data_IF_068174877660
#
_entry.id   IF_068174877660
#
_cell.length_a   1.000
_cell.length_b   1.000
_cell.length_c   1.000
_cell.angle_alpha   90.00
_cell.angle_beta   90.00
_cell.angle_gamma   90.00
#
_symmetry.space_group_name_H-M   'P 1'
#
loop_
_entity.id
_entity.type
_entity.pdbx_description
1 polymer ?
#
# COMPACT_ATOMS: atom_id res chain seq x y z
N UNK A 1 -17.72 42.95 -33.51
CA UNK A 1 -17.94 42.12 -32.77
C UNK A 1 -16.75 41.59 -32.04
N UNK A 2 -16.08 40.60 -33.27
CA UNK A 2 -15.22 39.77 -33.16
C UNK A 2 -13.79 40.27 -32.83
N UNK A 3 -13.70 41.30 -33.21
CA UNK A 3 -12.35 42.32 -33.40
C UNK A 3 -11.63 42.17 -31.71
N UNK A 4 -12.38 42.83 -30.71
CA UNK A 4 -11.97 42.72 -29.82
C UNK A 4 -11.65 41.30 -28.97
N UNK A 5 -12.08 40.12 -29.58
CA UNK A 5 -11.24 38.85 -29.27
C UNK A 5 -9.56 38.83 -29.70
N UNK A 6 -9.87 39.18 -30.77
CA UNK A 6 -8.10 39.08 -31.58
C UNK A 6 -6.93 39.91 -31.08
N UNK A 7 -7.40 41.12 -29.95
CA UNK A 7 -6.61 41.80 -29.31
C UNK A 7 -5.32 40.69 -28.53
N UNK A 8 -3.80 40.75 -28.69
CA UNK A 8 -3.01 40.21 -28.27
C UNK A 8 -2.86 40.12 -26.64
N UNK A 9 -3.46 40.94 -26.04
CA UNK A 9 -3.73 40.87 -24.78
C UNK A 9 -4.45 40.12 -24.23
N UNK A 10 -5.75 40.52 -25.14
CA UNK A 10 -7.05 39.19 -24.30
C UNK A 10 -6.58 37.87 -24.95
N UNK A 11 -5.48 37.50 -25.54
CA UNK A 11 -4.95 36.04 -25.94
C UNK A 11 -4.01 35.67 -25.32
N UNK A 12 -3.43 36.23 -24.71
CA UNK A 12 -2.78 36.49 -23.76
C UNK A 12 -3.17 35.92 -22.80
N UNK A 13 -4.05 36.78 -22.07
CA UNK A 13 -4.61 36.58 -21.29
C UNK A 13 -5.11 35.25 -20.75
N UNK A 14 -6.02 34.81 -22.25
CA UNK A 14 -6.99 33.93 -22.06
C UNK A 14 -6.12 32.13 -22.01
N UNK A 15 -4.32 32.98 -22.58
CA UNK A 15 -3.65 31.60 -22.21
C UNK A 15 -3.32 31.21 -20.72
N UNK A 16 -2.60 32.77 -20.29
CA UNK A 16 -2.23 32.36 -18.79
C UNK A 16 -2.99 31.57 -17.91
N UNK A 17 -4.67 31.75 -17.78
CA UNK A 17 -6.14 31.64 -17.57
C UNK A 17 -6.33 29.86 -17.78
N UNK A 18 -5.81 29.53 -19.12
CA UNK A 18 -5.23 28.01 -19.01
C UNK A 18 -4.64 27.02 -18.66
N UNK A 19 -3.14 28.03 -19.06
CA UNK A 19 -2.05 27.69 -18.24
C UNK A 19 -2.35 27.09 -16.49
N UNK A 20 -2.79 27.95 -16.28
CA UNK A 20 -2.90 28.31 -14.53
C UNK A 20 -4.10 27.53 -13.81
N UNK A 21 -4.93 27.31 -14.99
CA UNK A 21 -6.17 25.99 -14.52
C UNK A 21 -5.96 24.76 -14.58
N UNK A 22 -4.67 24.51 -15.73
CA UNK A 22 -4.02 23.14 -15.91
C UNK A 22 -3.33 22.66 -15.01
N UNK A 23 -2.21 23.79 -14.29
CA UNK A 23 -1.89 23.53 -13.16
C UNK A 23 -2.33 23.45 -12.12
N UNK A 24 -3.69 23.92 -11.19
CA UNK A 24 -4.46 23.38 -10.60
C UNK A 24 -5.05 22.33 -10.18
N UNK A 25 -5.76 22.07 -11.63
CA UNK A 25 -6.25 20.39 -12.14
C UNK A 25 -5.38 19.53 -11.42
N UNK A 26 -4.18 19.28 -12.53
CA UNK A 26 -2.93 18.82 -12.42
C UNK A 26 -2.78 18.50 -10.98
N UNK A 27 -2.30 19.22 -10.34
CA UNK A 27 -1.86 19.59 -9.02
C UNK A 27 -3.19 18.50 -7.65
N UNK A 28 -4.00 19.34 -8.65
CA UNK A 28 -5.23 18.43 -7.74
C UNK A 28 -5.71 17.12 -7.54
N UNK A 29 -5.21 16.51 -9.22
CA UNK A 29 -5.28 15.09 -9.65
C UNK A 29 -4.65 14.44 -8.85
N UNK A 30 -3.19 15.28 -8.96
CA UNK A 30 -2.09 14.31 -7.71
C UNK A 30 -1.71 14.49 -6.38
N UNK A 31 -2.70 15.00 -5.69
CA UNK A 31 -3.08 14.77 -4.47
C UNK A 31 -3.44 13.50 -3.71
N UNK A 32 -2.90 12.90 -2.84
CA UNK A 32 -3.43 11.48 -2.40
C UNK A 32 -4.63 12.03 -1.57
N UNK A 33 -5.39 10.80 -1.51
CA UNK A 33 -6.47 11.06 -0.82
C UNK A 33 -6.09 11.45 0.46
N UNK A 34 -7.57 11.94 1.56
CA UNK A 34 -6.81 11.89 3.52
C UNK A 34 -7.47 10.42 3.41
N UNK A 35 -6.71 10.07 4.18
CA UNK A 35 -6.90 8.38 5.02
C UNK A 35 -8.33 8.52 5.55
N UNK A 36 -9.24 7.84 5.04
CA UNK A 36 -10.34 7.28 6.45
C UNK A 36 -10.35 6.68 6.93
N UNK A 37 -10.44 6.47 8.26
CA UNK A 37 -10.15 6.01 9.49
C UNK A 37 -10.90 5.27 9.17
N UNK A 38 -10.68 3.53 8.45
CA UNK A 38 -11.13 2.56 9.01
C UNK A 38 -10.57 2.17 10.14
N UNK A 39 -11.45 1.65 10.79
CA UNK A 39 -11.51 1.02 12.09
C UNK A 39 -10.73 -0.14 12.01
N UNK A 40 -10.06 -0.95 11.36
CA UNK A 40 -9.37 -2.28 11.33
C UNK A 40 -9.01 -2.78 12.46
N UNK A 41 -9.79 -3.19 12.87
CA UNK A 41 -9.94 -4.27 14.37
C UNK A 41 -9.09 -5.39 13.75
N UNK A 42 -7.94 -5.72 14.23
CA UNK A 42 -7.21 -6.80 14.42
C UNK A 42 -8.10 -8.07 14.41
N UNK A 43 -8.70 -9.02 13.56
CA UNK A 43 -9.04 -10.04 13.54
C UNK A 43 -8.29 -11.31 13.97
N UNK A 44 -8.46 -12.34 14.24
CA UNK A 44 -7.56 -13.07 15.45
C UNK A 44 -7.94 -14.67 14.36
N UNK A 45 -7.31 -14.64 13.65
CA UNK A 45 -8.03 -15.90 12.97
C UNK A 45 -7.74 -17.08 14.06
N UNK A 46 -8.82 -18.09 13.62
CA UNK A 46 -8.88 -19.90 13.87
C UNK A 46 -7.24 -20.48 13.67
N UNK A 47 -7.03 -21.10 14.72
CA UNK A 47 -6.01 -21.98 14.56
C UNK A 47 -5.92 -23.22 13.73
N UNK A 48 -5.18 -23.78 12.46
CA UNK A 48 -4.98 -24.08 11.27
C UNK A 48 -4.24 -24.75 11.23
N UNK A 49 -4.10 -26.05 10.71
CA UNK A 49 -2.59 -26.60 9.71
C UNK A 49 -2.37 -26.12 8.29
N UNK A 50 -3.70 -25.58 7.59
CA UNK A 50 -3.39 -25.60 6.16
C UNK A 50 -2.90 -23.99 6.16
N UNK A 51 -1.45 -24.38 5.52
CA UNK A 51 -0.79 -23.45 5.68
C UNK A 51 -1.22 -22.15 4.44
N UNK A 52 -1.44 -22.91 3.03
CA UNK A 52 -2.22 -22.43 1.78
C UNK A 52 -3.24 -21.14 2.01
N UNK A 53 -4.31 -22.15 3.11
CA UNK A 53 -5.20 -21.02 3.29
C UNK A 53 -4.94 -19.94 4.38
N UNK A 54 -4.09 -19.80 5.22
CA UNK A 54 -2.85 -18.72 5.98
C UNK A 54 -2.49 -17.95 5.03
N UNK A 55 -1.46 -18.32 4.02
CA UNK A 55 -1.09 -17.47 3.26
C UNK A 55 -1.87 -16.93 1.82
N UNK A 56 -2.97 -17.42 1.77
CA UNK A 56 -4.16 -16.59 0.81
C UNK A 56 -4.59 -15.67 1.73
N UNK A 57 -5.21 -15.62 3.00
CA UNK A 57 -5.33 -14.78 3.68
C UNK A 57 -4.71 -13.81 3.83
N UNK A 58 -3.20 -13.61 4.54
CA UNK A 58 -2.34 -12.92 4.34
C UNK A 58 -1.79 -12.12 2.98
N UNK A 59 -1.78 -12.65 1.69
CA UNK A 59 -1.95 -12.11 0.53
C UNK A 59 -2.94 -11.23 0.58
N UNK A 60 -4.36 -11.61 1.02
CA UNK A 60 -5.68 -11.21 1.23
C UNK A 60 -5.42 -9.51 1.77
N UNK A 61 -4.54 -9.48 3.13
CA UNK A 61 -4.16 -8.20 3.58
C UNK A 61 -3.21 -7.80 2.79
N UNK A 62 -2.37 -8.29 2.42
CA UNK A 62 -0.94 -7.17 1.52
C UNK A 62 -1.58 -6.85 0.56
N UNK A 63 -2.69 -7.09 -0.14
CA UNK A 63 -3.10 -6.60 -1.83
C UNK A 63 -3.84 -5.31 -0.84
N UNK A 64 -4.67 -5.53 -0.07
CA UNK A 64 -5.57 -4.25 0.61
C UNK A 64 -4.69 -3.26 1.12
N UNK A 65 -3.09 -3.89 1.85
CA UNK A 65 -2.75 -2.28 2.37
C UNK A 65 -1.60 -2.13 0.99
N UNK A 66 -1.48 -2.79 0.30
CA UNK A 66 -0.66 -2.03 -0.76
C UNK A 66 -1.83 -0.69 -1.87
N UNK A 67 -3.02 -1.59 -1.84
CA UNK A 67 -3.68 -0.47 -2.42
C UNK A 67 -4.01 0.57 -1.60
N UNK A 68 -4.20 0.63 -0.42
CA UNK A 68 -4.24 1.58 0.43
C UNK A 68 -2.99 2.44 0.92
N UNK A 69 -2.03 1.99 0.82
CA UNK A 69 -0.92 2.80 0.48
C UNK A 69 -0.48 3.44 -0.71
N UNK A 70 -0.88 2.69 -2.00
CA UNK A 70 -0.75 3.85 -3.22
C UNK A 70 -1.87 4.87 -3.16
N UNK A 71 -3.19 5.05 -2.00
CA UNK A 71 -3.79 5.57 -2.47
C UNK A 71 -3.85 6.72 -1.33
N UNK A 72 -3.25 6.44 -0.11
CA UNK A 72 -2.93 7.63 0.48
C UNK A 72 -1.66 8.02 1.04
N UNK A 73 -0.44 7.07 0.58
CA UNK A 73 0.64 6.92 0.98
C UNK A 73 1.10 7.61 2.28
N UNK A 74 2.13 8.14 2.46
CA UNK A 74 2.91 7.79 3.63
C UNK A 74 1.99 8.08 4.89
N UNK A 75 0.89 8.86 4.44
CA UNK A 75 0.44 9.00 5.99
C UNK A 75 -0.67 8.10 6.53
N UNK A 76 -0.79 7.66 5.49
CA UNK A 76 -1.24 5.55 5.87
C UNK A 76 -0.51 5.00 6.11
N UNK A 77 0.84 4.90 5.82
CA UNK A 77 1.91 3.92 6.06
C UNK A 77 2.27 4.74 7.64
N UNK A 78 2.45 5.70 8.08
CA UNK A 78 2.65 5.76 9.66
C UNK A 78 1.34 5.32 10.87
N UNK A 79 -0.03 5.93 9.96
CA UNK A 79 -0.98 5.41 10.75
C UNK A 79 -1.19 3.89 10.89
N UNK A 80 -1.51 3.12 9.88
CA UNK A 80 -2.42 1.52 9.66
C UNK A 80 -1.10 0.74 9.35
N UNK A 81 0.05 1.25 9.10
CA UNK A 81 1.22 -0.26 9.11
C UNK A 81 1.23 -0.70 10.16
N UNK A 82 1.42 -0.39 11.75
CA UNK A 82 1.13 -1.23 13.18
C UNK A 82 -0.04 -2.01 12.90
N UNK A 83 -1.32 -1.65 12.62
CA UNK A 83 -2.62 -2.76 12.01
C UNK A 83 -1.94 -3.43 11.64
N UNK A 84 -1.66 -3.65 10.23
CA UNK A 84 -1.47 -4.17 9.27
C UNK A 84 -0.08 -5.72 9.71
N UNK A 85 0.75 -5.14 10.44
CA UNK A 85 1.66 -5.63 11.26
C UNK A 85 0.87 -6.50 12.31
N UNK A 86 0.47 -6.31 13.15
CA UNK A 86 -0.67 -7.09 14.16
C UNK A 86 -1.53 -8.43 13.36
N UNK A 87 -2.03 -7.62 12.44
CA UNK A 87 -3.11 -8.53 11.55
C UNK A 87 -1.81 -9.97 10.99
N UNK A 88 -0.74 -9.06 10.46
CA UNK A 88 0.01 -10.35 9.84
C UNK A 88 0.63 -11.44 10.63
N UNK A 89 0.58 -11.23 11.56
CA UNK A 89 1.57 -11.78 12.64
C UNK A 89 0.22 -12.26 13.04
N UNK A 90 -0.94 -11.94 13.75
CA UNK A 90 -2.11 -13.18 14.00
C UNK A 90 -2.33 -14.28 13.13
N UNK A 91 -2.44 -13.78 11.65
CA UNK A 91 -2.67 -14.77 10.68
C UNK A 91 -1.15 -15.72 10.87
N UNK A 92 0.31 -15.39 10.77
CA UNK A 92 1.15 -16.38 10.67
C UNK A 92 1.21 -16.74 12.11
N UNK A 93 0.15 -16.67 13.20
CA UNK A 93 -0.06 -17.33 14.41
C UNK A 93 -0.91 -18.39 14.97
N UNK A 94 -1.83 -18.12 13.93
CA UNK A 94 -2.99 -19.35 13.41
C UNK A 94 -2.16 -20.15 12.76
N UNK A 95 -1.19 -20.82 11.86
CA UNK A 95 -0.60 -21.51 11.97
C UNK A 95 0.05 -22.12 12.64
N UNK A 96 -0.44 -23.95 12.80
CA UNK A 96 -0.13 -24.78 13.64
C UNK A 96 1.36 -25.67 13.05
N UNK A 97 2.34 -24.80 14.24
CA UNK A 97 3.63 -25.38 13.48
C UNK A 97 4.10 -26.68 13.27
N UNK A 98 4.49 -26.85 12.20
CA UNK A 98 4.68 -28.73 11.72
C UNK A 98 5.91 -28.61 10.45
N UNK A 99 6.60 -29.58 10.15
CA UNK A 99 7.46 -29.59 9.04
C UNK A 99 7.13 -29.45 7.54
N UNK A 100 6.00 -29.41 7.56
CA UNK A 100 4.40 -29.23 6.18
C UNK A 100 4.64 -27.84 6.49
N UNK A 101 4.48 -26.77 7.51
CA UNK A 101 3.78 -25.58 7.94
C UNK A 101 4.84 -24.74 7.99
N UNK A 102 6.36 -25.18 8.53
CA UNK A 102 7.41 -24.19 8.84
C UNK A 102 7.56 -23.14 8.02
N UNK A 103 7.78 -23.64 6.53
CA UNK A 103 8.31 -22.99 5.50
C UNK A 103 7.26 -21.57 4.95
N UNK A 104 6.15 -22.17 5.34
CA UNK A 104 5.15 -21.20 5.04
C UNK A 104 5.37 -19.96 6.60
N UNK A 105 5.55 -20.26 7.61
CA UNK A 105 5.67 -19.52 8.61
C UNK A 105 6.60 -18.59 9.08
N UNK A 106 7.63 -19.10 8.65
CA UNK A 106 9.31 -18.28 7.97
C UNK A 106 8.91 -17.44 7.19
N UNK A 107 7.91 -17.61 5.80
CA UNK A 107 8.12 -16.63 4.95
C UNK A 107 7.05 -15.43 5.53
N UNK A 108 5.98 -15.70 6.24
CA UNK A 108 5.29 -15.07 6.91
C UNK A 108 5.80 -13.72 7.62
N UNK A 109 6.57 -14.70 9.14
CA UNK A 109 7.51 -13.68 9.50
C UNK A 109 8.34 -13.04 9.10
N UNK A 110 9.16 -13.03 8.28
CA UNK A 110 10.13 -12.49 7.46
C UNK A 110 9.56 -11.37 6.87
N UNK A 111 8.21 -11.43 6.11
CA UNK A 111 7.50 -10.32 5.54
C UNK A 111 7.32 -8.94 7.03
N UNK A 112 6.24 -9.52 8.18
CA UNK A 112 5.95 -8.60 9.28
C UNK A 112 7.34 -8.41 9.42
N UNK A 113 8.19 -8.82 9.66
CA UNK A 113 9.44 -8.45 10.43
C UNK A 113 10.24 -7.33 9.67
N UNK A 114 10.11 -7.46 8.48
CA UNK A 114 10.89 -6.02 7.64
C UNK A 114 9.84 -4.74 7.04
N UNK A 115 8.00 -5.66 7.78
CA UNK A 115 7.43 -4.25 7.70
C UNK A 115 7.74 -3.55 9.03
N UNK A 116 7.98 -3.85 10.30
CA UNK A 116 8.41 -3.35 11.27
C UNK A 116 9.94 -2.49 11.12
N UNK A 117 10.74 -3.04 10.53
CA UNK A 117 12.15 -2.53 10.30
C UNK A 117 12.05 -1.20 9.23
N UNK A 118 10.96 -1.05 8.00
CA UNK A 118 10.50 0.12 7.64
C UNK A 118 9.65 1.55 8.33
N UNK A 119 9.01 0.55 9.17
CA UNK A 119 8.46 1.64 10.49
C UNK A 119 9.20 2.09 11.58
N UNK A 120 10.16 1.33 11.85
CA UNK A 120 11.37 2.20 12.61
C UNK A 120 12.49 2.72 12.65
N UNK A 121 12.39 2.57 11.36
CA UNK A 121 13.68 3.53 10.16
C UNK A 121 12.93 4.73 10.55
N UNK A 122 14.41 5.65 10.60
CA UNK A 122 14.79 7.08 10.42
C UNK A 122 14.32 7.42 9.30
N UNK A 123 13.43 8.75 9.02
CA UNK A 123 12.69 8.82 7.79
C UNK A 123 13.22 10.83 7.39
N UNK A 124 14.23 10.56 6.92
CA UNK A 124 14.69 11.93 5.66
C UNK A 124 13.98 12.17 4.40
N UNK A 125 13.60 11.29 3.85
CA UNK A 125 12.84 10.89 2.76
C UNK A 125 11.60 10.46 2.42
N UNK A 126 10.37 10.94 2.92
CA UNK A 126 8.99 9.98 3.53
C UNK A 126 8.54 9.40 1.91
N UNK A 127 9.18 9.94 0.30
CA UNK A 127 8.81 8.97 -0.56
C UNK A 127 9.78 8.03 -0.81
N UNK A 128 10.85 8.15 -0.65
CA UNK A 128 11.78 6.98 -0.51
C UNK A 128 11.03 5.78 0.22
N UNK A 129 10.90 5.89 1.15
CA UNK A 129 10.23 4.84 2.17
C UNK A 129 9.03 4.42 1.47
N UNK A 130 7.92 5.45 1.17
CA UNK A 130 6.98 4.96 0.53
C UNK A 130 7.12 4.01 -0.42
N UNK A 131 8.07 4.28 -1.91
CA UNK A 131 8.20 3.60 -2.67
C UNK A 131 9.13 1.84 -2.51
N UNK A 132 9.86 1.87 -1.57
CA UNK A 132 10.62 0.92 -0.90
C UNK A 132 9.68 -0.11 -0.18
N UNK A 133 8.71 0.14 0.63
CA UNK A 133 7.73 -0.34 1.25
C UNK A 133 6.57 -0.92 -0.22
N UNK A 134 6.06 -0.39 -1.15
CA UNK A 134 5.60 -0.49 -2.12
C UNK A 134 6.11 -1.30 -3.14
N UNK A 135 7.41 -1.62 -2.83
CA UNK A 135 8.53 -2.55 -3.79
C UNK A 135 8.67 -3.77 -3.07
N UNK A 136 8.82 -3.69 -1.82
CA UNK A 136 8.77 -4.68 -0.70
C UNK A 136 7.12 -5.21 -0.90
N UNK A 137 6.43 -4.89 -1.03
CA UNK A 137 4.78 -5.37 -0.50
C UNK A 137 4.51 -6.22 -1.82
N UNK A 138 4.79 -5.46 -2.92
CA UNK A 138 4.55 -5.97 -4.40
C UNK A 138 5.64 -7.27 -4.63
N UNK A 139 6.80 -7.20 -4.34
CA UNK A 139 7.47 -8.35 -4.26
C UNK A 139 7.04 -9.75 -3.74
N UNK A 140 6.82 -9.21 -2.44
CA UNK A 140 6.19 -10.03 -1.78
C UNK A 140 4.83 -10.95 -2.63
N UNK A 141 3.98 -10.36 -2.39
CA UNK A 141 2.35 -10.43 -3.32
C UNK A 141 2.71 -11.43 -4.57
N UNK A 142 3.61 -11.07 -5.53
CA UNK A 142 4.18 -11.62 -6.46
C UNK A 142 4.72 -13.34 -5.85
N UNK A 143 5.70 -13.34 -5.11
CA UNK A 143 6.31 -14.61 -5.04
C UNK A 143 5.07 -15.67 -4.19
N UNK A 144 5.00 -14.86 -3.04
CA UNK A 144 3.33 -15.60 -2.40
C UNK A 144 2.22 -16.27 -3.53
N UNK A 145 2.08 -15.40 -4.50
CA UNK A 145 1.24 -15.72 -4.91
C UNK A 145 1.81 -17.09 -6.39
N UNK A 146 2.80 -16.98 -6.53
CA UNK A 146 3.53 -18.21 -7.71
C UNK A 146 3.54 -19.13 -6.50
N UNK A 147 3.95 -19.18 -5.28
CA UNK A 147 4.11 -20.66 -4.10
C UNK A 147 2.54 -20.49 -4.35
N UNK A 148 1.58 -20.40 -4.17
CA UNK A 148 0.27 -20.86 -4.02
C UNK A 148 -0.26 -21.32 -5.32
N UNK A 149 -0.01 -20.86 -6.68
CA UNK A 149 0.49 -21.82 -7.83
C UNK A 149 0.32 -22.91 -8.22
N UNK A 150 1.78 -23.29 -7.74
CA UNK A 150 2.90 -24.25 -7.73
C UNK A 150 2.06 -25.40 -6.58
N UNK A 151 1.77 -24.98 -5.90
CA UNK A 151 1.18 -26.19 -4.39
C UNK A 151 0.03 -26.62 -4.49
N UNK A 152 -1.04 -25.84 -5.87
CA UNK A 152 -2.47 -26.81 -6.68
C UNK A 152 -1.71 -27.65 -7.91
#
# INVERSE_FOLDING_TARGET
MLENFLRPEVLLSNVIVCLATFLITRWALKRKKKPQRQKETVQIPKQTADGAAVLEASLTTLRSYKNNLNQYGYVYFQETTPIVIEQLKAEANSLILSEGTQTIHDLLQKNYERLISFQQQEVADTKKLELEVLNHVNKTIIDWRNLLKHSK
#
